data_IF_460683777071
#
_entry.id   IF_460683777071
#
_cell.length_a   1.000
_cell.length_b   1.000
_cell.length_c   1.000
_cell.angle_alpha   90.00
_cell.angle_beta   90.00
_cell.angle_gamma   90.00
#
_symmetry.space_group_name_H-M   'P 1'
#
loop_
_entity.id
_entity.type
_entity.pdbx_description
1 polymer ?
#
# COMPACT_ATOMS: atom_id res chain seq x y z
N UNK A 1 -18.87 -9.35 -2.77
CA UNK A 1 -17.23 -8.12 -2.98
C UNK A 1 -17.62 -8.24 -1.88
N UNK A 2 -16.34 -8.09 -0.74
CA UNK A 2 -16.19 -8.48 0.20
C UNK A 2 -15.73 -6.69 0.37
N UNK A 3 -16.41 -5.85 1.50
CA UNK A 3 -15.83 -4.92 1.80
C UNK A 3 -14.74 -4.85 2.60
N UNK A 4 -13.72 -4.66 1.76
CA UNK A 4 -12.01 -4.45 2.22
C UNK A 4 -11.82 -2.75 2.99
N UNK A 5 -12.19 -3.43 3.92
CA UNK A 5 -12.06 -1.70 5.50
C UNK A 5 -10.62 -1.54 5.29
N UNK A 6 -9.92 -0.83 4.93
CA UNK A 6 -8.52 -0.32 4.99
C UNK A 6 -8.31 0.59 6.41
N UNK A 7 -7.67 0.08 7.44
CA UNK A 7 -7.76 0.79 9.01
C UNK A 7 -6.74 1.61 8.88
N UNK A 8 -7.35 3.38 8.16
CA UNK A 8 -6.44 4.24 8.05
C UNK A 8 -6.96 5.19 8.87
N UNK A 9 -5.99 6.24 9.80
CA UNK A 9 -6.11 7.30 10.57
C UNK A 9 -6.04 8.29 9.47
N UNK A 10 -7.70 9.01 9.65
CA UNK A 10 -8.03 10.04 8.62
C UNK A 10 -7.39 11.85 9.58
N UNK A 11 -7.28 11.30 10.98
CA UNK A 11 -6.70 12.58 11.52
C UNK A 11 -5.24 12.63 11.03
N UNK A 12 -4.55 11.99 10.32
CA UNK A 12 -3.39 12.00 9.92
C UNK A 12 -2.77 12.53 8.67
N UNK A 13 -3.66 11.96 7.98
CA UNK A 13 -3.51 12.47 6.34
C UNK A 13 -4.74 13.01 5.96
N UNK A 14 -4.28 14.24 4.69
CA UNK A 14 -5.52 14.79 4.09
C UNK A 14 -6.45 13.60 3.25
N UNK A 15 -7.59 13.93 2.46
CA UNK A 15 -8.34 13.25 1.78
C UNK A 15 -7.38 12.90 0.38
N UNK A 16 -6.51 13.56 -0.28
CA UNK A 16 -6.11 13.42 -0.84
C UNK A 16 -4.79 12.04 -0.43
N UNK A 17 -4.09 12.50 0.43
CA UNK A 17 -3.18 11.15 0.76
C UNK A 17 -3.86 9.99 0.95
N UNK A 18 -5.11 9.83 1.31
CA UNK A 18 -5.63 8.84 1.97
C UNK A 18 -6.24 8.45 0.51
N UNK A 19 -6.48 8.82 -0.48
CA UNK A 19 -6.47 8.36 -1.66
C UNK A 19 -5.76 7.71 -2.36
N UNK A 20 -4.69 8.31 -2.15
CA UNK A 20 -3.01 8.16 -3.19
C UNK A 20 -2.86 6.65 -1.97
N UNK A 21 -2.96 6.62 -0.88
CA UNK A 21 -2.91 5.13 0.17
C UNK A 21 -3.58 4.41 -0.10
N UNK A 22 -4.90 4.74 -0.32
CA UNK A 22 -5.79 3.35 -0.60
C UNK A 22 -5.39 2.96 -1.99
N UNK A 23 -5.20 3.84 -3.08
CA UNK A 23 -4.88 3.24 -4.62
C UNK A 23 -3.25 2.64 -4.13
N UNK A 24 -2.24 2.92 -3.85
CA UNK A 24 -1.22 2.28 -3.23
C UNK A 24 -1.60 0.74 -3.00
N UNK A 25 -2.75 0.48 -1.83
CA UNK A 25 -2.92 -0.80 -1.63
C UNK A 25 -3.42 -1.63 -2.25
N UNK A 26 -4.85 -0.94 -3.18
CA UNK A 26 -4.93 -1.91 -4.36
C UNK A 26 -3.71 -1.89 -5.41
N UNK A 27 -3.19 -1.43 -5.71
CA UNK A 27 -1.93 -1.32 -6.77
C UNK A 27 -1.16 -3.01 -6.02
N UNK A 28 -0.98 -2.97 -5.00
CA UNK A 28 -0.43 -4.43 -3.76
C UNK A 28 -1.00 -5.28 -4.42
N UNK A 29 -1.73 -5.22 -4.21
CA UNK A 29 -3.16 -6.40 -3.75
C UNK A 29 -3.19 -6.94 -5.28
N UNK A 30 -3.39 -6.07 -6.19
CA UNK A 30 -3.67 -6.61 -7.80
C UNK A 30 -2.22 -7.06 -8.18
N UNK A 31 -0.66 -6.54 -8.06
CA UNK A 31 0.31 -7.63 -8.05
C UNK A 31 0.09 -9.11 -7.80
N UNK A 32 -0.73 -9.64 -6.99
CA UNK A 32 -0.56 -10.86 -6.51
C UNK A 32 -1.34 -11.77 -7.74
N UNK A 33 -2.25 -11.27 -8.55
CA UNK A 33 -2.83 -12.05 -9.08
C UNK A 33 -2.56 -11.34 -10.67
N UNK A 34 -2.16 -10.48 -11.07
CA UNK A 34 -1.92 -9.77 -12.05
C UNK A 34 -0.26 -9.02 -12.49
N UNK A 35 0.18 -9.22 -13.71
CA UNK A 35 1.40 -8.42 -13.96
C UNK A 35 1.28 -6.95 -13.91
N UNK A 36 1.98 -6.41 -12.83
CA UNK A 36 2.16 -4.86 -12.90
C UNK A 36 3.12 -4.31 -13.53
N UNK A 37 3.00 -2.90 -14.15
CA UNK A 37 3.97 -2.60 -14.38
C UNK A 37 4.93 -1.68 -13.12
N UNK A 38 6.30 -2.44 -13.61
CA UNK A 38 7.04 -2.20 -12.38
C UNK A 38 7.72 -0.87 -12.21
N UNK A 39 7.68 -0.25 -13.26
CA UNK A 39 8.00 1.66 -12.89
C UNK A 39 6.67 2.28 -12.66
N UNK A 40 5.51 1.80 -12.99
CA UNK A 40 4.64 2.18 -12.04
C UNK A 40 4.29 1.87 -10.23
N UNK A 41 4.59 0.46 -10.26
CA UNK A 41 4.38 0.54 -8.69
C UNK A 41 5.57 1.31 -8.01
N UNK A 42 6.71 1.20 -8.72
CA UNK A 42 8.09 2.52 -7.98
C UNK A 42 7.48 3.27 -7.86
N UNK A 43 7.12 4.08 -8.70
CA UNK A 43 6.75 5.48 -8.58
C UNK A 43 5.49 5.29 -7.35
N UNK A 44 4.72 4.60 -7.49
CA UNK A 44 3.29 4.53 -5.95
C UNK A 44 3.94 4.25 -4.65
N UNK A 45 4.76 3.68 -4.72
CA UNK A 45 5.79 2.82 -4.01
C UNK A 45 6.48 4.46 -3.35
N UNK A 46 7.46 4.98 -3.78
CA UNK A 46 7.87 5.93 -3.40
C UNK A 46 7.28 7.70 -3.68
N UNK A 47 5.67 7.59 -3.56
CA UNK A 47 4.68 8.43 -2.93
C UNK A 47 4.42 8.49 -2.06
N UNK A 48 4.03 6.82 -1.69
CA UNK A 48 3.49 6.17 -0.32
C UNK A 48 4.57 6.50 0.35
N UNK A 49 5.54 6.41 0.64
CA UNK A 49 6.82 6.27 1.45
C UNK A 49 6.55 7.60 1.67
N UNK A 50 7.07 8.59 0.98
CA UNK A 50 6.52 10.01 1.11
C UNK A 50 5.58 10.91 1.83
N UNK A 51 4.34 10.18 2.07
CA UNK A 51 3.16 10.72 2.76
C UNK A 51 3.55 10.05 3.98
N UNK A 52 3.64 8.87 4.20
CA UNK A 52 3.81 8.11 5.47
C UNK A 52 4.60 8.52 5.98
N UNK A 53 6.19 8.72 5.95
CA UNK A 53 7.26 9.42 6.46
C UNK A 53 7.82 9.04 7.77
N UNK A 54 7.15 7.42 8.28
CA UNK A 54 7.78 6.99 9.13
C UNK A 54 7.38 5.31 9.55
N UNK A 55 8.37 4.45 9.55
CA UNK A 55 8.93 3.24 9.74
C UNK A 55 7.77 2.70 10.52
N UNK A 56 7.35 3.24 11.51
CA UNK A 56 6.39 2.23 12.44
C UNK A 56 4.95 2.17 11.82
N UNK A 57 4.74 2.97 11.13
CA UNK A 57 3.41 3.52 10.26
C UNK A 57 3.14 2.23 9.13
N UNK A 58 4.26 2.53 8.56
CA UNK A 58 4.32 1.43 7.22
C UNK A 58 4.39 -0.42 7.66
N UNK A 59 5.27 -0.35 9.03
CA UNK A 59 5.43 -1.68 9.43
C UNK A 59 3.73 -2.34 9.98
N UNK A 60 2.97 -0.65 10.53
CA UNK A 60 1.36 -0.78 10.90
C UNK A 60 0.55 -1.51 9.57
N UNK A 61 0.85 -0.41 8.30
CA UNK A 61 0.10 -0.82 7.33
C UNK A 61 0.33 -2.03 6.45
N UNK A 62 1.86 -2.37 6.59
CA UNK A 62 2.10 -3.56 5.72
C UNK A 62 1.28 -4.83 6.00
N UNK A 63 1.42 -4.90 7.90
CA UNK A 63 1.01 -5.77 8.75
C UNK A 63 -0.91 -6.00 8.67
N UNK A 64 -1.42 -4.55 8.15
CA UNK A 64 -2.89 -4.79 8.18
C UNK A 64 -3.25 -5.69 7.00
N UNK A 65 -2.73 -4.50 5.70
CA UNK A 65 -2.63 -5.50 4.58
C UNK A 65 -2.19 -6.88 4.20
N UNK A 66 -1.22 -7.14 4.93
CA UNK A 66 -1.21 -8.64 4.64
C UNK A 66 -2.35 -9.66 5.70
N UNK A 67 -3.03 -9.40 6.98
CA UNK A 67 -3.92 -9.63 7.75
C UNK A 67 -5.15 -9.52 6.86
N UNK A 68 -4.96 -8.69 5.65
CA UNK A 68 -6.50 -8.36 5.06
C UNK A 68 -6.73 -9.21 3.84
N UNK A 69 -5.24 -9.19 3.31
CA UNK A 69 -5.38 -9.39 1.93
C UNK A 69 -4.09 -10.63 1.29
N UNK A 70 -3.48 -11.26 2.39
CA UNK A 70 -2.38 -12.00 2.35
C UNK A 70 -1.38 -11.38 1.12
N UNK A 71 -1.19 -10.19 1.39
CA UNK A 71 -0.28 -9.81 0.38
C UNK A 71 0.38 -8.59 1.45
N UNK A 72 1.98 -8.89 1.46
CA UNK A 72 3.42 -7.60 2.25
C UNK A 72 3.61 -6.75 0.83
N UNK A 73 3.19 -5.48 1.31
CA UNK A 73 4.05 -4.09 0.62
C UNK A 73 5.58 -4.57 0.97
N UNK A 74 6.03 -4.86 1.43
CA UNK A 74 7.30 -4.87 1.89
C UNK A 74 8.28 -6.53 0.88
N UNK A 75 7.38 -7.55 0.90
CA UNK A 75 7.29 -8.47 0.10
C UNK A 75 7.43 -8.28 -1.59
N UNK A 76 6.19 -7.49 -1.73
CA UNK A 76 5.66 -7.30 -3.33
C UNK A 76 7.01 -6.16 -3.80
N UNK A 77 7.51 -5.57 -2.73
CA UNK A 77 8.56 -4.47 -3.47
C UNK A 77 9.88 -4.88 -3.53
N UNK A 78 10.48 -5.94 -2.31
CA UNK A 78 11.47 -6.51 -2.48
C UNK A 78 11.66 -7.45 -4.14
N UNK A 79 10.60 -8.13 -4.39
CA UNK A 79 10.57 -9.18 -4.97
C UNK A 79 10.73 -8.64 -6.47
N UNK A 80 10.49 -7.01 -6.68
CA UNK A 80 10.52 -6.22 -7.98
C UNK A 80 11.87 -6.61 -8.46
N UNK A 81 12.92 -6.46 -7.75
CA UNK A 81 14.63 -7.22 -7.75
C UNK A 81 14.74 -7.91 -8.83
#
# INVERSE_FOLDING_TARGET
MKNKNYDIDFELFTVEEVVKIVGFFKLIEDAKTKRIDKDLLIRKYKEYRSIINSIALEKKYDRMLYEKSGVSIYHTIKNLH
#
